data_IF_320932611967
#
_entry.id   IF_320932611967
#
_cell.length_a   1.000
_cell.length_b   1.000
_cell.length_c   1.000
_cell.angle_alpha   90.00
_cell.angle_beta   90.00
_cell.angle_gamma   90.00
#
_symmetry.space_group_name_H-M   'P 1'
#
loop_
_entity.id
_entity.type
_entity.pdbx_description
1 polymer ?
#
# COMPACT_ATOMS: atom_id res chain seq x y z
N UNK A 1 10.00 14.44 12.58
CA UNK A 1 10.57 13.45 12.27
C UNK A 1 11.67 13.35 13.09
N UNK A 2 11.80 12.28 13.83
CA UNK A 2 12.71 11.81 15.16
C UNK A 2 14.31 11.78 15.02
N UNK A 3 15.34 12.36 14.61
CA UNK A 3 16.62 12.07 14.35
C UNK A 3 16.63 10.33 15.01
N UNK A 4 16.57 8.81 14.84
CA UNK A 4 16.97 7.73 15.19
C UNK A 4 18.44 7.68 15.42
N UNK A 5 19.18 8.82 15.96
CA UNK A 5 20.66 9.17 16.84
C UNK A 5 20.94 7.77 17.66
N UNK A 6 19.88 6.71 18.50
CA UNK A 6 20.34 5.42 18.92
C UNK A 6 20.79 4.81 18.11
N UNK A 7 20.53 4.53 16.53
CA UNK A 7 21.04 3.81 15.78
C UNK A 7 22.64 3.95 15.31
N UNK A 8 22.76 4.95 15.62
CA UNK A 8 24.23 5.97 15.11
C UNK A 8 25.78 5.21 16.01
N UNK A 9 25.02 4.70 17.12
CA UNK A 9 25.67 3.39 17.75
C UNK A 9 26.19 2.08 17.22
N UNK A 10 25.41 1.56 16.62
CA UNK A 10 26.08 0.51 15.52
C UNK A 10 27.10 0.61 14.40
N UNK A 11 27.37 1.74 14.39
CA UNK A 11 28.33 2.37 13.59
C UNK A 11 29.31 2.65 14.16
N UNK A 12 29.30 3.02 15.19
CA UNK A 12 30.39 3.58 15.89
C UNK A 12 31.35 1.52 16.59
N UNK A 13 32.65 1.82 16.56
CA UNK A 13 33.56 0.76 16.94
C UNK A 13 34.04 1.31 18.26
N UNK A 14 33.32 0.31 19.42
CA UNK A 14 33.38 0.90 20.49
C UNK A 14 35.07 0.45 21.13
N UNK A 15 35.49 -0.46 20.21
CA UNK A 15 36.74 -1.39 21.23
C UNK A 15 37.55 0.07 20.43
N UNK A 16 37.60 1.04 19.96
CA UNK A 16 39.23 2.25 19.41
C UNK A 16 39.14 2.75 20.64
N UNK A 17 38.09 2.74 21.81
CA UNK A 17 38.10 4.01 23.02
C UNK A 17 38.55 3.43 24.07
N UNK A 18 39.27 2.05 24.30
CA UNK A 18 39.73 1.06 25.22
C UNK A 18 40.99 0.76 24.67
N UNK A 19 42.20 1.49 24.92
CA UNK A 19 43.37 0.88 24.95
C UNK A 19 43.97 1.15 23.84
N UNK A 20 44.75 2.80 23.56
CA UNK A 20 45.35 2.82 22.63
C UNK A 20 47.22 2.62 22.48
N UNK A 21 47.08 1.53 23.40
CA UNK A 21 48.66 0.84 23.46
C UNK A 21 49.05 -0.34 23.67
N UNK A 22 47.88 -1.56 23.08
CA UNK A 22 48.18 -2.74 22.64
C UNK A 22 48.16 -3.34 20.94
N UNK A 23 47.60 -2.23 19.93
CA UNK A 23 47.15 -2.95 19.05
C UNK A 23 47.99 -3.05 18.07
N UNK A 24 49.26 -1.97 17.91
CA UNK A 24 49.96 -2.48 16.83
C UNK A 24 50.64 -4.03 16.61
N UNK A 25 50.79 -4.89 17.18
CA UNK A 25 51.03 -6.07 16.96
C UNK A 25 49.84 -7.37 16.39
N UNK A 26 48.57 -7.18 16.30
CA UNK A 26 47.65 -8.11 16.36
C UNK A 26 46.78 -7.73 14.66
N UNK A 27 47.27 -6.72 14.23
CA UNK A 27 46.65 -6.53 12.74
C UNK A 27 46.46 -7.19 11.83
N UNK A 28 46.76 -8.33 11.64
CA UNK A 28 46.54 -9.02 10.73
C UNK A 28 45.00 -10.19 10.35
N UNK A 29 44.32 -10.64 11.72
CA UNK A 29 43.40 -11.10 11.31
C UNK A 29 41.98 -11.24 12.02
N UNK A 30 41.78 -9.79 12.71
CA UNK A 30 40.38 -9.63 13.35
C UNK A 30 39.70 -8.56 11.99
N UNK A 31 38.66 -9.02 11.43
CA UNK A 31 37.67 -8.01 10.93
C UNK A 31 36.91 -8.73 11.35
N UNK A 32 35.93 -7.20 11.90
CA UNK A 32 35.03 -7.13 12.86
C UNK A 32 33.86 -7.74 12.58
N UNK A 33 33.04 -8.64 13.04
CA UNK A 33 32.30 -9.41 12.61
C UNK A 33 31.21 -8.03 12.47
N UNK A 34 30.56 -8.58 10.74
CA UNK A 34 29.49 -7.81 10.23
C UNK A 34 28.01 -7.52 10.93
N UNK A 35 28.05 -8.10 12.35
CA UNK A 35 27.01 -8.75 13.03
C UNK A 35 27.22 -7.83 14.66
N UNK A 36 28.49 -7.08 14.40
CA UNK A 36 28.79 -6.04 15.57
C UNK A 36 29.30 -4.97 15.66
N UNK A 37 29.93 -4.11 14.20
CA UNK A 37 29.63 -2.98 13.53
C UNK A 37 29.51 -2.92 12.22
N UNK A 38 28.11 -1.99 12.39
CA UNK A 38 27.66 -1.82 10.80
C UNK A 38 28.38 -0.90 10.05
N UNK A 39 28.16 -0.95 8.64
CA UNK A 39 28.30 0.75 8.50
C UNK A 39 27.30 1.80 8.47
N UNK A 40 28.15 2.64 8.37
CA UNK A 40 26.80 4.39 8.58
C UNK A 40 25.85 4.15 7.84
N UNK A 41 26.32 3.24 6.30
CA UNK A 41 25.53 3.35 5.11
C UNK A 41 24.49 2.73 5.36
N UNK A 42 24.18 1.06 6.04
CA UNK A 42 23.37 0.06 6.81
C UNK A 42 22.27 1.21 7.59
N UNK A 43 23.45 1.71 8.50
CA UNK A 43 21.93 2.35 9.66
C UNK A 43 21.11 2.91 9.11
N UNK A 44 21.89 4.32 8.01
CA UNK A 44 20.96 5.36 7.42
C UNK A 44 19.89 4.05 6.40
N UNK A 45 19.84 3.17 5.73
CA UNK A 45 19.01 2.08 5.34
C UNK A 45 18.29 1.44 6.27
N UNK A 46 18.83 1.23 7.66
CA UNK A 46 17.54 0.98 8.38
C UNK A 46 16.63 1.49 9.13
N UNK A 47 17.16 3.39 9.15
CA UNK A 47 16.30 4.33 9.81
C UNK A 47 15.12 4.77 8.51
N UNK A 48 15.51 4.42 7.34
CA UNK A 48 14.69 4.71 5.99
C UNK A 48 13.22 3.91 6.49
N UNK A 49 14.18 2.34 6.60
CA UNK A 49 12.94 1.63 7.38
C UNK A 49 11.95 1.85 8.06
N UNK A 50 12.68 1.72 9.22
CA UNK A 50 12.18 2.92 10.81
C UNK A 50 10.98 3.86 10.17
N UNK A 51 11.52 4.51 9.11
CA UNK A 51 9.72 5.89 8.92
C UNK A 51 9.12 5.32 8.01
N UNK A 52 9.12 4.77 7.49
CA UNK A 52 8.11 3.34 6.67
C UNK A 52 7.21 2.96 8.23
N UNK A 53 7.47 2.19 8.60
CA UNK A 53 7.09 1.75 10.13
C UNK A 53 5.44 2.79 10.11
N UNK A 54 5.43 3.86 10.37
CA UNK A 54 3.67 4.71 10.53
C UNK A 54 3.36 4.62 9.40
N UNK A 55 3.56 5.01 8.24
CA UNK A 55 2.43 4.51 7.27
C UNK A 55 2.20 2.95 7.41
N UNK A 56 3.03 2.04 7.52
CA UNK A 56 2.47 0.96 7.24
C UNK A 56 1.60 0.15 8.69
N UNK A 57 1.92 0.28 10.02
CA UNK A 57 0.45 0.71 10.71
C UNK A 57 -0.77 1.13 10.61
N UNK A 58 -0.37 2.27 9.85
CA UNK A 58 -2.01 2.47 9.12
C UNK A 58 -2.55 2.11 8.50
N UNK A 59 -1.72 1.17 7.14
CA UNK A 59 -2.56 0.06 6.92
C UNK A 59 -3.19 -1.00 6.98
N UNK A 60 -3.13 -1.31 8.59
CA UNK A 60 -3.07 -2.48 8.58
C UNK A 60 -5.23 -2.79 9.21
N UNK A 61 -5.35 -1.38 9.08
CA UNK A 61 -7.40 -1.73 8.75
C UNK A 61 -8.16 -1.89 7.54
N UNK A 62 -7.35 -1.23 6.80
CA UNK A 62 -7.52 -1.65 5.65
C UNK A 62 -7.48 -3.73 5.50
N UNK A 63 -6.09 -4.51 5.72
CA UNK A 63 -6.55 -5.49 5.60
C UNK A 63 -7.69 -6.33 6.62
N UNK A 64 -7.84 -5.50 7.53
CA UNK A 64 -9.06 -5.70 8.41
C UNK A 64 -10.27 -5.84 7.83
N UNK A 65 -10.60 -4.68 7.18
CA UNK A 65 -11.85 -4.48 5.98
C UNK A 65 -11.78 -5.25 4.58
N UNK A 66 -10.75 -5.68 4.03
CA UNK A 66 -10.79 -6.51 2.90
C UNK A 66 -10.82 -8.19 3.82
N UNK A 67 -10.55 -8.79 4.35
CA UNK A 67 -10.46 -9.82 4.83
C UNK A 67 -11.98 -10.31 5.21
N UNK A 68 -13.10 -9.08 5.10
CA UNK A 68 -14.52 -9.43 5.39
C UNK A 68 -15.40 -9.89 4.24
N UNK A 69 -14.30 -9.56 3.10
CA UNK A 69 -14.81 -9.78 1.63
C UNK A 69 -15.54 -10.90 1.63
N UNK A 70 -13.95 -12.38 1.76
CA UNK A 70 -14.12 -13.34 1.49
C UNK A 70 -15.09 -14.08 2.85
N UNK A 71 -15.07 -13.71 3.82
CA UNK A 71 -15.88 -14.24 4.80
C UNK A 71 -17.31 -13.57 5.37
N UNK A 72 -17.72 -12.30 6.23
CA UNK A 72 -18.69 -12.04 6.54
C UNK A 72 -19.64 -11.70 5.45
N UNK A 73 -18.76 -11.13 3.88
CA UNK A 73 -19.83 -10.98 3.16
C UNK A 73 -20.31 -12.12 2.08
N UNK A 74 -19.81 -13.25 2.51
CA UNK A 74 -20.24 -14.56 1.56
C UNK A 74 -21.33 -14.69 2.83
N UNK A 75 -20.87 -14.60 4.14
CA UNK A 75 -21.80 -15.24 5.40
C UNK A 75 -23.09 -14.72 5.51
N UNK A 76 -23.03 -13.23 5.21
CA UNK A 76 -24.51 -12.42 4.41
C UNK A 76 -25.46 -13.04 3.29
N UNK A 77 -24.08 -13.33 2.30
CA UNK A 77 -25.26 -13.44 0.97
C UNK A 77 -25.91 -14.90 1.17
N UNK A 78 -25.34 -16.26 1.94
CA UNK A 78 -25.82 -17.15 2.25
C UNK A 78 -27.17 -17.23 2.81
N UNK A 79 -27.43 -15.74 4.11
CA UNK A 79 -28.93 -15.75 4.35
C UNK A 79 -29.88 -14.86 3.21
N UNK A 80 -29.38 -14.38 2.06
CA UNK A 80 -31.01 -13.73 1.08
C UNK A 80 -30.62 -14.47 0.15
N UNK A 81 -31.45 -13.92 -0.54
CA UNK A 81 -31.97 -14.69 -1.58
C UNK A 81 -31.46 -14.66 -2.78
N UNK A 82 -30.13 -15.39 -3.49
CA UNK A 82 -29.30 -15.47 -4.49
C UNK A 82 -30.31 -16.13 -5.36
N UNK A 83 -31.58 -15.99 -5.85
CA UNK A 83 -31.81 -16.84 -6.43
C UNK A 83 -32.11 -15.29 -8.17
N UNK A 84 -31.89 -15.55 -9.20
CA UNK A 84 -32.43 -14.68 -10.85
C UNK A 84 -33.23 -15.35 -11.80
N UNK A 85 -34.46 -15.35 -11.17
CA UNK A 85 -35.10 -16.22 -12.36
C UNK A 85 -35.23 -17.20 -11.68
N UNK A 86 -34.76 -18.71 -12.91
CA UNK A 86 -34.82 -19.90 -12.27
C UNK A 86 -33.04 -19.96 -12.07
N UNK A 87 -32.16 -19.40 -12.22
CA UNK A 87 -30.62 -19.66 -11.53
C UNK A 87 -30.60 -18.91 -10.43
N UNK A 88 -29.90 -20.29 -9.71
CA UNK A 88 -29.50 -19.73 -8.62
C UNK A 88 -27.60 -19.03 -8.36
N UNK A 89 -27.24 -18.01 -8.23
CA UNK A 89 -26.10 -17.58 -8.14
C UNK A 89 -25.33 -17.83 -6.54
N UNK A 90 -24.39 -19.17 -6.85
CA UNK A 90 -23.51 -18.97 -6.07
C UNK A 90 -22.81 -18.26 -4.60
N UNK A 91 -22.94 -18.15 -3.60
CA UNK A 91 -23.06 -16.80 -2.53
C UNK A 91 -21.52 -16.86 -2.76
N UNK A 92 -20.18 -17.06 -2.85
CA UNK A 92 -18.88 -16.77 -3.14
C UNK A 92 -18.65 -15.98 -4.47
N UNK A 93 -19.33 -16.60 -5.97
CA UNK A 93 -19.06 -15.81 -6.70
C UNK A 93 -19.51 -14.25 -6.91
N UNK A 94 -20.92 -13.61 -5.96
CA UNK A 94 -20.81 -12.36 -5.50
C UNK A 94 -19.33 -11.33 -5.22
N UNK A 95 -18.18 -12.03 -4.84
CA UNK A 95 -16.90 -11.14 -4.98
C UNK A 95 -16.83 -10.82 -6.74
N UNK A 96 -17.07 -11.33 -7.56
CA UNK A 96 -17.05 -11.38 -8.91
C UNK A 96 -17.34 -9.61 -8.90
N UNK A 97 -17.99 -8.50 -8.33
CA UNK A 97 -17.94 -7.28 -8.40
C UNK A 97 -17.26 -6.58 -7.94
N UNK A 98 -16.44 -7.01 -6.95
CA UNK A 98 -15.30 -6.31 -6.69
C UNK A 98 -14.21 -6.48 -7.65
N UNK A 99 -13.97 -8.26 -8.14
CA UNK A 99 -13.05 -8.23 -9.16
C UNK A 99 -13.37 -7.06 -10.45
N UNK A 100 -14.54 -6.99 -11.42
CA UNK A 100 -15.00 -6.44 -12.23
C UNK A 100 -14.73 -4.87 -11.79
N UNK A 101 -15.26 -4.26 -10.44
CA UNK A 101 -14.55 -2.74 -10.36
C UNK A 101 -13.33 -2.70 -10.46
N UNK A 102 -12.33 -3.61 -10.00
CA UNK A 102 -10.57 -3.23 -10.04
C UNK A 102 -10.51 -3.47 -11.47
N UNK A 103 -11.10 -4.30 -12.42
CA UNK A 103 -11.12 -4.76 -13.89
C UNK A 103 -11.27 -3.38 -14.88
N UNK A 104 -12.62 -2.90 -14.43
CA UNK A 104 -12.86 -1.76 -15.00
C UNK A 104 -11.94 -0.36 -14.70
N UNK A 105 -11.84 -0.06 -13.13
CA UNK A 105 -11.16 1.27 -12.59
C UNK A 105 -9.74 1.10 -13.11
N UNK A 106 -9.18 -0.13 -13.09
CA UNK A 106 -7.98 0.51 -13.06
C UNK A 106 -7.13 0.54 -14.41
N UNK A 107 -7.58 0.02 -15.72
CA UNK A 107 -7.60 0.79 -16.66
C UNK A 107 -7.30 2.22 -17.31
N UNK A 108 -8.93 2.79 -16.38
CA UNK A 108 -9.55 4.31 -16.37
C UNK A 108 -8.40 5.33 -15.49
N UNK A 109 -8.03 4.60 -14.10
CA UNK A 109 -7.41 5.34 -13.68
C UNK A 109 -5.58 5.91 -14.43
N UNK A 110 -5.70 4.78 -14.57
CA UNK A 110 -4.13 5.12 -15.42
C UNK A 110 -4.29 5.82 -17.26
N UNK A 111 -5.57 6.04 -17.79
CA UNK A 111 -5.63 6.30 -18.86
C UNK A 111 -6.52 8.12 -18.79
N UNK A 112 -7.19 8.22 -17.56
CA UNK A 112 -8.31 8.91 -17.37
C UNK A 112 -7.59 9.52 -15.99
N UNK A 113 -7.69 8.97 -15.03
CA UNK A 113 -7.68 10.00 -13.85
C UNK A 113 -6.01 10.70 -13.68
N UNK A 114 -4.87 9.54 -13.89
CA UNK A 114 -3.44 9.98 -14.24
C UNK A 114 -3.34 11.14 -14.98
N UNK A 115 -3.52 11.24 -16.28
CA UNK A 115 -3.16 12.54 -16.82
C UNK A 115 -4.00 13.85 -16.71
N UNK A 116 -5.41 13.33 -16.52
CA UNK A 116 -5.91 14.64 -15.46
C UNK A 116 -5.32 15.28 -14.32
N UNK A 117 -5.11 14.47 -13.72
CA UNK A 117 -4.77 14.90 -12.06
C UNK A 117 -3.30 15.55 -12.35
N UNK A 118 -2.60 14.84 -13.48
CA UNK A 118 -1.15 15.55 -13.93
C UNK A 118 -0.88 16.73 -14.35
N UNK A 119 -2.34 17.14 -15.43
CA UNK A 119 -2.69 18.59 -15.53
C UNK A 119 -3.34 19.42 -14.44
N UNK A 120 -3.82 19.33 -13.47
CA UNK A 120 -4.31 19.82 -12.46
C UNK A 120 -3.00 20.08 -11.38
N UNK A 121 -2.11 19.29 -11.22
CA UNK A 121 -1.10 19.09 -10.08
C UNK A 121 0.05 19.71 -10.50
N UNK A 122 0.35 19.25 -11.48
CA UNK A 122 1.84 18.93 -12.30
C UNK A 122 2.41 17.76 -12.13
N UNK A 123 2.14 17.06 -10.80
CA UNK A 123 3.04 15.90 -10.40
C UNK A 123 2.93 14.50 -11.73
N UNK A 124 4.14 14.08 -12.33
CA UNK A 124 4.16 13.09 -13.42
C UNK A 124 3.30 11.82 -13.13
N UNK A 125 3.06 11.04 -11.74
CA UNK A 125 2.20 10.59 -11.20
C UNK A 125 0.68 11.19 -11.07
N UNK A 126 0.27 11.97 -11.38
CA UNK A 126 -0.96 12.76 -11.15
C UNK A 126 -1.16 13.05 -9.65
N UNK A 127 -1.23 12.43 -8.93
CA UNK A 127 -1.40 12.23 -7.44
C UNK A 127 -0.34 11.76 -6.66
N UNK A 128 -0.23 12.09 -5.32
CA UNK A 128 0.85 11.75 -4.75
C UNK A 128 0.62 10.00 -3.73
N UNK A 129 1.52 9.47 -3.42
CA UNK A 129 1.21 7.68 -3.41
C UNK A 129 0.37 7.76 -1.96
N UNK A 130 1.40 8.55 -0.98
CA UNK A 130 -0.03 9.02 0.03
C UNK A 130 -1.49 9.22 0.09
N UNK A 131 -1.54 10.47 -0.77
CA UNK A 131 -3.04 10.69 -1.48
C UNK A 131 -3.70 9.50 -1.50
N UNK A 132 -2.66 8.51 -2.48
CA UNK A 132 -4.08 7.37 -3.31
C UNK A 132 -4.33 6.43 -2.37
N UNK A 133 -3.12 6.22 -1.18
CA UNK A 133 -3.81 5.27 0.21
C UNK A 133 -4.81 5.58 1.23
N UNK A 134 -4.38 7.20 1.09
CA UNK A 134 -5.52 8.10 1.66
C UNK A 134 -6.82 7.65 1.20
N UNK A 135 -6.93 8.03 0.08
CA UNK A 135 -8.29 7.36 -0.61
C UNK A 135 -9.16 6.53 -0.40
N UNK A 136 -7.97 5.67 -1.00
CA UNK A 136 -8.21 3.90 -0.43
C UNK A 136 -8.99 3.83 0.82
N UNK A 137 -8.42 4.49 1.55
CA UNK A 137 -8.42 3.92 3.01
C UNK A 137 -10.16 4.80 3.26
N UNK A 138 -10.61 5.90 2.78
CA UNK A 138 -11.92 6.44 2.73
C UNK A 138 -13.00 5.67 2.14
N UNK A 139 -12.62 5.33 1.20
CA UNK A 139 -13.63 4.19 0.53
C UNK A 139 -13.92 3.07 1.47
N UNK A 140 -12.69 2.23 1.44
CA UNK A 140 -12.83 1.30 2.78
C UNK A 140 -13.64 1.36 4.27
N UNK A 141 -13.48 2.72 4.05
CA UNK A 141 -14.54 3.48 5.57
C UNK A 141 -15.92 3.76 4.77
N UNK A 142 -16.55 4.02 3.83
CA UNK A 142 -17.44 4.07 3.32
C UNK A 142 -18.27 3.02 2.87
N UNK A 143 -17.23 0.95 2.94
CA UNK A 143 -17.57 0.16 2.59
C UNK A 143 -18.18 -0.44 3.70
N UNK A 144 -17.63 -0.08 5.18
CA UNK A 144 -17.88 -0.88 6.32
C UNK A 144 -19.32 0.16 6.41
N UNK A 145 -19.63 1.60 6.64
CA UNK A 145 -20.70 2.33 6.33
C UNK A 145 -21.62 1.64 5.88
N UNK A 146 -21.59 1.00 4.33
CA UNK A 146 -22.53 0.56 3.83
C UNK A 146 -23.07 -1.13 3.89
N UNK A 147 -22.29 -1.42 4.26
CA UNK A 147 -22.26 -2.73 5.00
C UNK A 147 -22.86 -3.06 6.50
N UNK A 148 -22.88 -2.02 6.94
CA UNK A 148 -23.33 -1.84 8.42
C UNK A 148 -25.24 -1.68 7.71
N UNK A 149 -25.24 -0.76 7.24
CA UNK A 149 -26.74 -0.39 6.74
C UNK A 149 -27.78 -1.26 6.31
N UNK A 150 -26.73 -2.32 5.20
CA UNK A 150 -27.09 -3.15 4.42
C UNK A 150 -27.70 -4.34 5.12
N UNK A 151 -26.74 -4.75 6.47
CA UNK A 151 -27.21 -5.78 7.44
C UNK A 151 -28.39 -5.42 8.34
N UNK A 152 -28.34 -4.38 8.88
CA UNK A 152 -29.27 -3.42 9.82
C UNK A 152 -30.85 -3.91 9.09
N UNK A 153 -30.80 -3.52 7.67
CA UNK A 153 -31.82 -3.87 6.81
C UNK A 153 -31.88 -5.30 6.80
N UNK A 154 -31.13 -5.81 6.31
CA UNK A 154 -31.00 -7.80 6.59
C UNK A 154 -31.86 -8.13 7.62
N UNK A 155 -31.50 -7.73 8.97
CA UNK A 155 -32.06 -8.26 10.48
C UNK A 155 -33.02 -7.59 10.25
N UNK A 156 -33.69 -6.48 10.15
CA UNK A 156 -34.83 -5.96 10.21
C UNK A 156 -35.81 -6.83 9.28
N UNK A 157 -35.60 -7.41 8.07
CA UNK A 157 -35.97 -8.09 6.61
C UNK A 157 -36.53 -9.58 7.75
N UNK A 158 -35.33 -9.83 8.33
CA UNK A 158 -35.41 -11.08 9.10
C UNK A 158 -36.39 -11.04 10.46
N UNK A 159 -36.35 -10.05 11.30
CA UNK A 159 -37.59 -9.98 12.37
C UNK A 159 -38.87 -9.62 11.90
N UNK A 160 -39.20 -9.01 10.59
CA UNK A 160 -40.46 -8.83 9.96
C UNK A 160 -40.99 -9.93 9.45
N UNK A 161 -40.47 -10.81 8.90
CA UNK A 161 -41.09 -12.25 8.39
C UNK A 161 -40.86 -13.27 9.23
N UNK A 162 -40.26 -12.89 10.68
CA UNK A 162 -40.47 -14.00 11.00
C UNK A 162 -39.25 -15.22 11.41
N UNK A 163 -38.67 -15.25 10.38
CA UNK A 163 -37.42 -15.97 10.02
C UNK A 163 -36.16 -16.09 11.09
N UNK A 164 -36.08 -14.97 12.36
CA UNK A 164 -35.16 -15.10 13.11
C UNK A 164 -34.66 -16.14 13.78
N UNK A 165 -35.40 -17.50 13.76
CA UNK A 165 -35.00 -18.91 14.13
C UNK A 165 -34.89 -19.79 12.83
N UNK A 166 -35.17 -18.93 11.76
CA UNK A 166 -34.83 -20.12 10.93
C UNK A 166 -33.88 -19.93 9.83
N UNK A 167 -32.59 -20.51 10.20
CA UNK A 167 -31.63 -19.88 9.37
C UNK A 167 -31.31 -19.95 8.11
N UNK A 168 -32.10 -21.21 7.94
CA UNK A 168 -31.88 -22.46 6.62
C UNK A 168 -32.88 -21.62 5.48
N UNK A 169 -33.93 -20.82 5.74
CA UNK A 169 -34.61 -20.20 4.82
C UNK A 169 -33.92 -19.16 4.38
N UNK A 170 -33.22 -18.80 3.32
CA UNK A 170 -33.04 -17.54 1.75
C UNK A 170 -34.54 -16.52 2.76
N UNK A 171 -33.93 -15.62 3.35
CA UNK A 171 -34.88 -14.33 3.43
C UNK A 171 -35.24 -13.38 2.61
N UNK A 172 -36.35 -12.81 2.27
CA UNK A 172 -36.94 -11.95 1.50
C UNK A 172 -36.12 -11.11 0.76
N UNK A 173 -35.12 -10.99 0.85
CA UNK A 173 -34.36 -9.62 0.61
C UNK A 173 -33.21 -10.01 -0.56
N UNK A 174 -33.15 -9.70 -1.55
CA UNK A 174 -32.17 -10.13 -2.71
C UNK A 174 -30.83 -9.84 -2.59
N UNK A 175 -30.15 -10.71 -2.62
CA UNK A 175 -28.45 -10.87 -2.62
C UNK A 175 -28.02 -10.05 -3.00
N UNK A 176 -28.27 -8.52 -4.19
CA UNK A 176 -27.76 -8.14 -4.94
C UNK A 176 -27.90 -6.72 -4.21
N UNK A 177 -28.68 -6.97 -3.23
CA UNK A 177 -28.11 -5.29 -2.47
C UNK A 177 -26.81 -5.69 -1.60
N UNK A 178 -26.01 -6.28 -1.83
CA UNK A 178 -24.22 -6.80 -0.89
C UNK A 178 -23.55 -6.03 -2.65
N UNK A 179 -24.22 -5.53 -3.72
CA UNK A 179 -23.09 -5.25 -4.96
C UNK A 179 -22.15 -3.70 -3.94
N UNK A 180 -22.94 -3.09 -3.25
CA UNK A 180 -22.47 -1.60 -3.49
C UNK A 180 -21.22 -1.64 -2.30
N UNK A 181 -21.29 -2.31 -1.40
CA UNK A 181 -20.28 -2.23 -0.60
C UNK A 181 -19.17 -2.96 -1.03
N UNK A 182 -19.10 -4.43 -1.95
CA UNK A 182 -18.24 -5.16 -2.59
C UNK A 182 -17.91 -4.30 -3.94
N UNK A 183 -18.40 -3.41 -4.78
CA UNK A 183 -18.21 -2.56 -5.44
C UNK A 183 -17.22 -1.17 -4.56
N UNK A 184 -17.51 -0.71 -3.70
CA UNK A 184 -16.72 0.53 -2.57
C UNK A 184 -15.45 -0.37 -2.11
N UNK A 185 -15.70 -1.56 -1.64
CA UNK A 185 -13.93 -2.20 -1.47
C UNK A 185 -13.14 -2.22 -3.08
N UNK A 186 -13.91 -2.71 -4.06
CA UNK A 186 -13.24 -2.74 -5.14
C UNK A 186 -12.49 -1.06 -5.62
N UNK A 187 -13.14 -0.20 -5.74
CA UNK A 187 -12.60 1.13 -5.30
C UNK A 187 -11.56 1.11 -4.71
N UNK A 188 -12.02 0.71 -3.69
CA UNK A 188 -10.38 1.02 -2.26
C UNK A 188 -9.39 -0.03 -2.67
N UNK A 189 -9.79 -1.15 -2.76
CA UNK A 189 -8.01 -1.66 -3.16
C UNK A 189 -7.67 -1.17 -4.59
N UNK A 190 -8.01 -0.77 -5.78
CA UNK A 190 -7.03 -0.18 -6.78
C UNK A 190 -6.72 1.28 -5.96
N UNK A 191 -6.58 1.97 -5.20
CA UNK A 191 -6.40 2.96 -4.37
C UNK A 191 -5.30 2.39 -3.77
N UNK A 192 -5.57 2.03 -2.60
CA UNK A 192 -4.68 1.11 -1.85
C UNK A 192 -3.63 0.18 -1.99
N UNK A 193 -4.21 -0.73 -3.03
CA UNK A 193 -3.13 -1.70 -3.61
C UNK A 193 -1.91 -0.89 -4.52
N UNK A 194 -2.35 -0.49 -5.11
CA UNK A 194 -1.45 0.46 -5.88
C UNK A 194 -0.65 1.55 -5.49
N UNK A 195 -1.36 2.22 -4.35
CA UNK A 195 -0.54 2.85 -3.51
C UNK A 195 0.24 3.03 -2.79
N UNK A 196 0.06 1.57 -1.52
CA UNK A 196 1.20 1.21 -1.05
C UNK A 196 2.07 0.46 -1.38
N UNK A 197 2.05 -0.47 -2.57
CA UNK A 197 3.23 -1.74 -3.63
C UNK A 197 4.23 -0.02 -4.16
N UNK A 198 3.35 1.06 -5.03
CA UNK A 198 4.14 2.24 -5.22
C UNK A 198 5.08 2.77 -3.77
N UNK A 199 4.27 3.07 -2.92
CA UNK A 199 5.15 3.79 -1.61
C UNK A 199 6.15 2.89 -1.06
N UNK A 200 5.82 1.56 -0.85
CA UNK A 200 6.53 0.58 -0.09
C UNK A 200 7.85 0.19 -0.99
N UNK A 201 7.90 0.10 -2.24
CA UNK A 201 8.91 -0.58 -3.05
C UNK A 201 10.05 0.75 -3.55
N UNK A 202 8.89 2.31 -3.80
CA UNK A 202 9.96 3.61 -4.19
C UNK A 202 10.74 3.84 -2.94
N UNK A 203 10.15 4.28 -1.42
CA UNK A 203 10.52 4.39 0.00
C UNK A 203 11.30 3.68 0.60
N UNK A 204 11.94 2.36 0.34
CA UNK A 204 12.48 1.62 0.62
C UNK A 204 14.35 1.79 0.25
N UNK A 205 15.25 1.36 0.34
CA UNK A 205 16.89 1.71 0.34
C UNK A 205 16.40 0.54 -0.86
N UNK A 206 17.59 0.93 -2.18
CA UNK A 206 17.78 0.23 -3.02
C UNK A 206 18.30 -1.35 -2.84
N UNK A 207 18.94 -1.20 -2.09
CA UNK A 207 19.76 -2.68 -1.49
C UNK A 207 18.51 -3.60 -1.08
N UNK A 208 17.25 -3.17 -0.21
CA UNK A 208 16.53 -3.76 0.47
C UNK A 208 14.92 -4.07 -0.75
N UNK A 209 14.79 -3.50 -2.13
CA UNK A 209 13.83 -3.48 -2.50
C UNK A 209 12.36 -4.81 -2.27
N UNK A 210 13.25 -5.90 -2.30
CA UNK A 210 12.19 -7.10 -1.88
C UNK A 210 11.29 -7.09 -0.10
N UNK A 211 11.95 -5.84 0.56
CA UNK A 211 11.23 -5.74 2.01
C UNK A 211 9.58 -4.75 1.47
N UNK A 212 9.98 -4.03 0.16
CA UNK A 212 9.00 -3.07 0.19
C UNK A 212 7.15 -3.79 -0.48
N UNK A 213 7.62 -5.04 -1.19
CA UNK A 213 6.56 -6.45 -1.61
C UNK A 213 6.42 -6.55 0.15
N UNK A 214 7.58 -7.25 1.00
CA UNK A 214 7.44 -7.75 1.95
C UNK A 214 6.28 -6.87 2.87
N UNK A 215 6.55 -5.86 2.90
CA UNK A 215 5.44 -4.36 3.53
C UNK A 215 4.06 -4.73 3.29
N UNK A 216 3.89 -4.97 1.91
CA UNK A 216 2.33 -4.61 1.37
C UNK A 216 1.87 -6.10 1.75
N UNK A 217 2.35 -7.26 1.45
CA UNK A 217 1.82 -8.80 1.85
C UNK A 217 1.40 -8.90 2.82
N UNK A 218 2.59 -8.37 4.16
CA UNK A 218 2.48 -8.48 5.92
C UNK A 218 1.60 -7.62 6.15
N UNK A 219 1.34 -6.46 5.38
CA UNK A 219 -0.17 -5.49 6.08
C UNK A 219 -1.61 -6.11 6.01
N UNK A 220 -1.94 -6.91 4.68
CA UNK A 220 -3.16 -7.89 4.72
C UNK A 220 -2.87 -8.91 5.91
N UNK A 221 -1.70 -10.05 5.70
CA UNK A 221 -1.64 -10.84 6.77
C UNK A 221 -2.04 -10.51 8.08
N UNK A 222 -1.22 -9.25 8.87
CA UNK A 222 -1.65 -8.92 9.95
C UNK A 222 -3.12 -8.24 10.15
N UNK A 223 -3.53 -7.62 9.14
CA UNK A 223 -4.54 -7.43 8.55
C UNK A 223 -5.69 -8.39 9.60
N UNK A 224 -5.86 -9.55 8.39
CA UNK A 224 -6.63 -10.77 8.49
C UNK A 224 -6.31 -11.49 10.22
N UNK A 225 -5.28 -10.99 10.91
CA UNK A 225 -5.53 -11.54 12.04
C UNK A 225 -6.04 -10.72 13.48
N UNK A 226 -6.26 -9.17 12.89
CA UNK A 226 -6.66 -8.09 14.01
C UNK A 226 -7.79 -8.78 13.42
N UNK A 227 -8.49 -8.59 12.24
CA UNK A 227 -10.14 -8.99 12.03
C UNK A 227 -10.42 -10.64 12.83
N UNK A 228 -9.21 -11.52 13.11
CA UNK A 228 -9.95 -12.70 13.31
C UNK A 228 -10.20 -12.68 15.27
N UNK A 229 -8.85 -11.53 15.53
CA UNK A 229 -8.39 -11.42 17.50
C UNK A 229 -10.27 -10.63 17.63
N UNK A 230 -10.55 -9.70 16.81
CA UNK A 230 -11.66 -8.77 16.98
C UNK A 230 -12.70 -9.77 16.82
N UNK A 231 -13.34 -10.06 15.97
CA UNK A 231 -14.51 -11.35 16.36
C UNK A 231 -13.93 -12.45 17.60
N UNK A 232 -12.76 -12.32 18.30
CA UNK A 232 -12.71 -13.31 19.53
C UNK A 232 -12.66 -12.60 20.54
N UNK A 233 -12.61 -11.15 20.41
CA UNK A 233 -12.51 -10.11 21.29
C UNK A 233 -14.55 -9.86 21.62
N UNK A 234 -14.91 -9.76 20.44
CA UNK A 234 -16.51 -9.15 20.19
C UNK A 234 -17.38 -10.36 20.93
N UNK A 235 -16.68 -11.97 20.99
CA UNK A 235 -17.54 -12.50 21.22
C UNK A 235 -17.44 -13.10 22.96
N UNK A 236 -15.75 -12.38 23.25
CA UNK A 236 -15.77 -12.96 24.65
C UNK A 236 -16.30 -11.62 25.41
N UNK A 237 -16.47 -10.43 25.05
CA UNK A 237 -16.85 -9.13 26.02
C UNK A 237 -18.15 -9.11 26.37
N UNK A 238 -18.75 -9.57 25.35
CA UNK A 238 -20.05 -8.97 24.90
C UNK A 238 -20.89 -9.74 26.14
N UNK A 239 -20.83 -11.33 25.98
CA UNK A 239 -21.61 -12.00 26.92
C UNK A 239 -22.80 -13.03 26.32
N UNK A 240 -23.26 -12.59 24.81
CA UNK A 240 -23.42 -12.86 24.05
C UNK A 240 -22.89 -12.79 22.57
N UNK A 241 -22.38 -13.45 21.97
CA UNK A 241 -21.62 -13.55 20.47
C UNK A 241 -21.96 -12.75 19.72
N UNK A 242 -21.08 -11.34 18.82
CA UNK A 242 -22.27 -11.00 17.86
C UNK A 242 -22.23 -11.55 16.52
N UNK A 243 -21.16 -12.64 15.83
CA UNK A 243 -21.53 -13.35 15.21
C UNK A 243 -21.75 -14.96 16.19
N UNK A 244 -22.71 -15.15 15.20
CA UNK A 244 -23.37 -16.89 15.34
C UNK A 244 -22.90 -17.71 14.77
N UNK A 245 -22.27 -18.76 14.31
CA UNK A 245 -22.08 -19.60 13.57
C UNK A 245 -23.77 -20.20 12.94
N UNK A 246 -23.95 -20.35 14.44
CA UNK A 246 -25.18 -21.15 13.86
C UNK A 246 -26.78 -20.63 13.20
N UNK A 247 -26.81 -19.16 13.63
CA UNK A 247 -27.94 -18.56 13.18
C UNK A 247 -27.49 -17.05 13.28
N UNK A 248 -27.25 -16.69 11.25
CA UNK A 248 -27.15 -15.11 11.52
C UNK A 248 -28.09 -14.19 11.57
N UNK A 249 -29.30 -14.81 11.66
CA UNK A 249 -30.23 -13.69 11.87
C UNK A 249 -30.55 -13.40 13.35
N UNK A 250 -30.13 -14.30 14.27
CA UNK A 250 -30.02 -13.68 15.31
C UNK A 250 -28.24 -12.79 15.93
N UNK A 251 -27.32 -13.43 15.07
CA UNK A 251 -26.08 -12.68 14.89
C UNK A 251 -26.33 -10.79 14.73
N UNK A 252 -25.30 -9.91 15.77
CA UNK A 252 -25.52 -8.81 15.55
C UNK A 252 -24.20 -8.35 14.79
N UNK A 253 -24.32 -8.72 13.64
CA UNK A 253 -23.28 -8.48 12.50
C UNK A 253 -23.02 -7.10 12.53
N UNK A 254 -24.06 -6.20 12.08
CA UNK A 254 -24.66 -4.95 12.18
C UNK A 254 -23.47 -3.86 13.35
N UNK A 255 -23.43 -4.58 14.56
CA UNK A 255 -22.93 -3.97 15.52
C UNK A 255 -21.08 -3.85 15.03
N UNK A 256 -21.00 -5.41 14.40
CA UNK A 256 -19.78 -5.87 14.31
C UNK A 256 -19.26 -4.68 12.54
N UNK A 257 -19.83 -4.64 12.04
CA UNK A 257 -19.26 -3.33 10.73
C UNK A 257 -19.14 -2.09 11.59
N UNK A 258 -20.42 -1.39 12.30
CA UNK A 258 -19.94 0.00 12.74
C UNK A 258 -18.91 0.01 13.67
N UNK A 259 -18.12 -1.24 13.77
CA UNK A 259 -17.22 -1.15 14.82
C UNK A 259 -16.18 -1.31 14.14
N UNK A 260 -15.70 -2.03 12.71
CA UNK A 260 -14.95 -1.75 12.22
C UNK A 260 -15.57 -0.06 11.01
N UNK A 261 -16.31 0.10 10.69
CA UNK A 261 -16.95 1.52 9.81
C UNK A 261 -15.70 2.58 11.07
N UNK A 262 -15.64 2.19 12.42
CA UNK A 262 -15.52 3.43 13.54
C UNK A 262 -14.09 3.11 13.81
N UNK A 263 -13.40 1.86 13.51
CA UNK A 263 -11.98 1.57 13.53
C UNK A 263 -11.39 2.42 12.10
N UNK A 264 -11.67 2.21 11.27
CA UNK A 264 -11.30 2.64 9.81
C UNK A 264 -11.51 4.34 9.87
N UNK A 265 -12.12 4.82 10.96
CA UNK A 265 -12.44 6.11 10.52
C UNK A 265 -11.35 6.78 11.00
N UNK A 266 -11.03 6.29 12.42
CA UNK A 266 -10.33 6.43 13.19
C UNK A 266 -8.75 6.15 12.43
N UNK A 267 -8.51 5.12 12.01
CA UNK A 267 -7.09 4.68 11.81
C UNK A 267 -7.06 5.72 9.92
N UNK A 268 -7.65 6.14 9.40
CA UNK A 268 -8.35 7.51 8.27
C UNK A 268 -7.85 8.84 9.11
N UNK A 269 -8.01 9.14 10.08
CA UNK A 269 -7.94 10.25 11.23
C UNK A 269 -5.94 10.38 11.25
N UNK A 270 -5.96 8.75 11.77
CA UNK A 270 -4.19 8.58 12.53
C UNK A 270 -3.40 8.91 10.87
N UNK A 271 -3.71 8.45 9.82
CA UNK A 271 -2.61 8.03 8.46
C UNK A 271 -2.71 9.61 8.32
N UNK A 272 -4.10 10.06 7.88
CA UNK A 272 -3.84 11.56 7.44
C UNK A 272 -2.69 12.32 8.69
N UNK A 273 -2.64 12.28 9.78
CA UNK A 273 -1.98 12.67 10.90
C UNK A 273 -0.29 11.69 10.25
N UNK A 274 -0.09 10.91 10.54
CA UNK A 274 1.21 10.44 9.64
C UNK A 274 1.66 11.20 8.26
N UNK A 275 0.83 10.89 7.51
CA UNK A 275 0.95 11.41 5.85
C UNK A 275 1.44 12.94 6.01
N UNK A 276 0.89 13.58 6.44
CA UNK A 276 1.09 15.21 6.78
C UNK A 276 2.45 15.34 7.55
N UNK A 277 3.49 14.66 8.27
CA UNK A 277 4.15 14.63 8.92
C UNK A 277 5.48 13.96 7.97
N UNK A 278 4.80 13.14 7.00
CA UNK A 278 5.80 12.34 6.20
C UNK A 278 6.79 12.96 5.32
N UNK A 279 7.78 12.33 4.60
CA UNK A 279 9.06 13.13 4.02
C UNK A 279 9.22 12.39 3.26
N UNK A 280 8.92 12.42 1.53
CA UNK A 280 9.43 11.35 0.65
C UNK A 280 10.78 11.36 0.39
N UNK A 281 11.82 10.34 0.17
CA UNK A 281 13.15 10.17 -0.45
C UNK A 281 13.36 10.88 -1.77
N UNK A 282 13.80 11.70 -1.28
CA UNK A 282 15.01 12.72 -2.15
C UNK A 282 15.42 11.73 -3.24
N UNK A 283 14.65 11.40 -4.69
CA UNK A 283 15.63 11.11 -5.70
C UNK A 283 16.80 12.13 -6.18
N UNK A 284 18.29 11.29 -6.06
CA UNK A 284 19.43 11.92 -6.67
C UNK A 284 18.79 12.12 -8.42
N UNK A 285 18.28 13.16 -8.54
CA UNK A 285 18.74 12.96 -10.07
C UNK A 285 19.76 13.01 -10.50
N UNK A 286 20.22 12.00 -11.67
CA UNK A 286 21.06 11.88 -12.47
C UNK A 286 22.07 12.63 -13.05
N UNK A 287 21.60 14.09 -13.26
CA UNK A 287 22.01 15.34 -14.24
C UNK A 287 22.72 16.22 -13.20
N UNK A 288 22.83 15.95 -11.76
CA UNK A 288 23.97 16.98 -10.90
C UNK A 288 25.22 16.44 -10.22
N UNK A 289 25.13 15.32 -10.97
CA UNK A 289 26.90 14.83 -10.33
C UNK A 289 28.16 14.86 -11.57
N UNK A 290 27.98 15.70 -12.45
CA UNK A 290 28.34 16.30 -13.57
C UNK A 290 29.24 17.51 -13.54
N UNK A 291 29.01 18.36 -12.68
CA UNK A 291 29.40 19.53 -12.62
C UNK A 291 30.56 20.13 -11.45
N UNK A 292 31.18 19.13 -10.69
CA UNK A 292 32.56 19.50 -9.81
C UNK A 292 33.38 18.72 -9.63
N UNK A 293 34.15 19.09 -10.77
CA UNK A 293 35.66 18.34 -11.14
C UNK A 293 35.88 19.50 -12.35
N UNK A 294 36.37 20.64 -12.30
CA UNK A 294 37.42 20.81 -13.37
C UNK A 294 38.03 22.39 -12.15
N UNK A 295 38.76 22.23 -11.58
CA UNK A 295 39.77 23.27 -11.21
C UNK A 295 40.74 23.24 -12.26
N UNK A 296 40.95 24.79 -13.05
CA UNK A 296 42.06 25.29 -14.06
C UNK A 296 42.40 24.57 -15.40
N UNK A 297 41.52 25.15 -16.13
CA UNK A 297 42.59 25.49 -17.46
C UNK A 297 41.33 26.49 -18.56
N UNK A 298 42.39 27.18 -19.21
CA UNK A 298 41.80 28.54 -19.69
C UNK A 298 40.57 28.54 -21.00
N UNK A 299 39.63 29.60 -20.37
CA UNK A 299 38.76 30.04 -21.30
C UNK A 299 38.81 29.94 -23.25
N UNK A 300 38.40 29.19 -24.03
CA UNK A 300 38.30 29.47 -25.24
C UNK A 300 36.48 29.70 -25.66
N UNK A 301 36.18 30.74 -25.90
CA UNK A 301 35.25 31.47 -27.40
C UNK A 301 34.31 30.30 -27.76
N UNK A 302 33.17 30.89 -27.07
CA UNK A 302 31.94 29.48 -27.90
C UNK A 302 31.75 29.18 -29.21
N UNK A 303 31.66 28.36 -29.96
CA UNK A 303 31.13 28.54 -31.36
C UNK A 303 29.98 28.04 -31.56
N UNK A 304 28.96 28.43 -32.56
CA UNK A 304 27.55 28.54 -32.30
C UNK A 304 26.91 27.58 -33.17
N UNK A 305 26.03 26.48 -32.53
CA UNK A 305 25.38 25.41 -33.33
C UNK A 305 25.71 25.33 -34.90
N UNK A 306 25.35 26.80 -35.54
CA UNK A 306 25.52 26.87 -37.45
C UNK A 306 26.76 26.52 -37.62
N UNK A 307 28.16 26.87 -36.78
CA UNK A 307 29.45 26.89 -37.72
C UNK A 307 29.16 25.32 -37.48
N UNK A 308 28.69 24.54 -36.69
CA UNK A 308 29.32 23.00 -36.88
C UNK A 308 28.21 22.18 -37.99
N UNK A 309 27.05 23.05 -38.54
CA UNK A 309 26.84 22.64 -39.29
C UNK A 309 27.12 22.87 -41.25
N UNK A 310 27.61 24.58 -40.93
CA UNK A 310 28.50 24.41 -42.07
C UNK A 310 29.64 23.57 -42.60
N UNK A 311 30.15 23.37 -41.42
CA UNK A 311 31.04 22.66 -41.50
C UNK A 311 30.97 21.28 -42.26
N UNK A 312 30.00 20.51 -41.94
CA UNK A 312 29.53 19.12 -42.35
C UNK A 312 28.68 19.22 -43.81
N UNK A 313 28.36 20.41 -44.40
CA UNK A 313 28.13 20.63 -45.49
C UNK A 313 29.21 20.76 -46.59
N UNK A 314 29.93 21.01 -46.55
CA UNK A 314 31.37 21.26 -47.28
C UNK A 314 32.81 20.38 -47.33
N UNK A 315 32.19 19.22 -47.29
CA UNK A 315 33.17 18.58 -47.49
C UNK A 315 33.34 17.61 -48.64
N UNK A 316 34.16 18.26 -49.62
CA UNK A 316 34.53 17.49 -51.00
C UNK A 316 34.27 16.10 -50.61
N UNK A 317 33.94 14.56 -51.20
CA UNK A 317 33.60 13.50 -51.70
C UNK A 317 35.06 13.42 -52.49
N UNK A 318 35.73 12.66 -51.73
CA UNK A 318 36.92 11.98 -52.54
C UNK A 318 36.85 10.31 -52.99
N UNK A 319 35.71 10.01 -53.72
CA UNK A 319 36.49 8.46 -54.06
C UNK A 319 37.47 8.54 -54.94
N UNK A 320 37.91 6.99 -53.80
CA UNK A 320 38.88 6.06 -55.02
C UNK A 320 39.03 5.22 -54.14
N UNK A 321 38.83 3.87 -55.50
CA UNK A 321 39.33 2.54 -55.14
C UNK A 321 40.55 1.82 -55.22
N UNK A 322 40.83 0.64 -54.82
CA UNK A 322 41.55 -0.29 -54.77
C UNK A 322 41.28 -1.67 -53.57
N UNK A 323 40.99 -2.68 -54.24
CA UNK A 323 41.55 -3.80 -54.96
C UNK A 323 42.29 -4.43 -54.15
N UNK A 324 42.51 -5.55 -53.63
CA UNK A 324 43.08 -6.91 -54.29
C UNK A 324 44.46 -7.45 -53.60
N UNK A 325 44.73 -7.71 -52.53
CA UNK A 325 45.18 -9.31 -52.70
C UNK A 325 44.78 -9.94 -51.14
#
# INVERSE_FOLDING_TARGET
>A
MLPFRWLDKAAVDTTSIVGRHEYQLRAADHRPSKWKLCTVTQVEEVKRIIKLIPVWLTTFAYGVVFAQTSTLFVSQVKTMNTSMGNFHVPEPSFQVFMTLTVLLLLPLYDRVFVPMARKVTGFEQGITMLQRIGVGLFFSFLSMVTAAIIEERRLRVASQSGLLDNAKVPLPMSAFWIIPQYVLIGIADVFTLVGEQEFFYDQVPDSMRSLGIAFYLSSNGVGSFISSLLVTITSSTTGKSWILPTNLNRSRIDLFYWLLAAMSMFNLMAFMGVAFFYQYKKVKSPNAQGNLDNGTAPSHTGLSQKDILQRYHNRPSNASSTSSA
#
